data_IF_099886948112
#
_entry.id   IF_099886948112
#
_cell.length_a   1.000
_cell.length_b   1.000
_cell.length_c   1.000
_cell.angle_alpha   90.00
_cell.angle_beta   90.00
_cell.angle_gamma   90.00
#
_symmetry.space_group_name_H-M   'P 1'
#
loop_
_entity.id
_entity.type
_entity.pdbx_description
1 polymer ?
#
# COMPACT_ATOMS: atom_id res chain seq x y z
N UNK A 1 -13.72 -39.16 2.15
CA UNK A 1 -13.84 -38.12 0.63
C UNK A 1 -13.52 -37.04 0.39
N UNK A 2 -12.64 -36.86 -0.35
CA UNK A 2 -11.71 -35.45 -0.46
C UNK A 2 -13.16 -34.67 -1.38
N UNK A 3 -13.43 -33.38 -0.53
CA UNK A 3 -14.26 -32.55 -1.15
C UNK A 3 -12.80 -31.50 -2.09
N UNK A 4 -13.80 -30.59 -3.05
CA UNK A 4 -13.14 -29.70 -4.08
C UNK A 4 -12.09 -28.82 -3.11
N UNK A 5 -12.90 -28.70 -1.89
CA UNK A 5 -11.70 -27.46 -1.10
C UNK A 5 -10.17 -27.77 -0.56
N UNK A 6 -10.44 -29.00 -0.95
CA UNK A 6 -8.98 -30.00 -0.62
C UNK A 6 -8.09 -30.37 -2.14
N UNK A 7 -8.88 -29.99 -3.44
CA UNK A 7 -7.90 -30.31 -4.77
C UNK A 7 -8.12 -28.94 -5.55
N UNK A 8 -6.67 -28.47 -5.68
CA UNK A 8 -6.29 -27.65 -6.57
C UNK A 8 -6.85 -27.17 -7.74
N UNK A 9 -7.36 -26.43 -8.16
CA UNK A 9 -7.74 -26.76 -9.97
C UNK A 9 -7.11 -25.81 -10.63
N UNK A 10 -6.34 -27.10 -11.43
CA UNK A 10 -4.86 -26.67 -12.27
C UNK A 10 -5.87 -26.29 -13.57
N UNK A 11 -7.11 -25.75 -13.67
CA UNK A 11 -7.77 -25.14 -15.58
C UNK A 11 -8.54 -24.10 -14.78
N UNK A 12 -8.27 -23.76 -13.90
CA UNK A 12 -8.67 -21.96 -13.60
C UNK A 12 -7.69 -21.18 -14.08
N UNK A 13 -7.64 -20.62 -15.00
CA UNK A 13 -6.91 -19.72 -15.19
C UNK A 13 -6.60 -17.87 -14.33
N UNK A 14 -7.82 -17.78 -13.89
CA UNK A 14 -8.50 -16.75 -12.81
C UNK A 14 -7.24 -16.40 -12.15
N UNK A 15 -6.56 -16.75 -11.31
CA UNK A 15 -5.58 -16.38 -10.59
C UNK A 15 -4.29 -16.05 -11.14
N UNK A 16 -3.90 -16.99 -12.02
CA UNK A 16 -2.59 -16.36 -12.98
C UNK A 16 -2.89 -14.62 -13.74
N UNK A 17 -4.21 -14.86 -14.24
CA UNK A 17 -4.52 -13.39 -15.07
C UNK A 17 -4.97 -12.41 -14.01
N UNK A 18 -5.25 -12.47 -12.73
CA UNK A 18 -5.28 -11.61 -11.50
C UNK A 18 -3.55 -11.17 -11.55
N UNK A 19 -2.97 -12.37 -11.13
CA UNK A 19 -1.59 -11.66 -10.64
C UNK A 19 -0.86 -10.80 -11.74
N UNK A 20 -1.31 -11.65 -13.22
CA UNK A 20 -0.48 -10.29 -14.20
C UNK A 20 -0.90 -9.21 -14.10
N UNK A 21 -2.70 -8.59 -14.06
CA UNK A 21 -3.36 -7.66 -14.17
C UNK A 21 -2.68 -7.14 -13.16
N UNK A 22 -2.39 -7.24 -11.56
CA UNK A 22 -1.62 -7.00 -10.48
C UNK A 22 0.08 -6.61 -10.79
N UNK A 23 0.49 -7.08 -11.31
CA UNK A 23 1.84 -7.05 -11.82
C UNK A 23 2.14 -5.85 -13.01
N UNK A 24 0.88 -5.70 -13.80
CA UNK A 24 1.17 -4.07 -14.69
C UNK A 24 0.38 -3.58 -13.72
N UNK A 25 -0.83 -2.94 -12.71
CA UNK A 25 -1.04 -2.31 -12.09
C UNK A 25 0.27 -1.61 -11.14
N UNK A 26 1.24 -2.51 -10.81
CA UNK A 26 2.30 -2.43 -9.29
C UNK A 26 3.21 -1.44 -10.27
N UNK A 27 3.93 -2.47 -11.92
CA UNK A 27 4.26 -1.45 -12.41
C UNK A 27 3.91 -0.02 -12.78
N UNK A 28 2.56 0.26 -13.16
CA UNK A 28 1.85 1.22 -13.37
C UNK A 28 2.21 2.27 -11.75
N UNK A 29 2.49 1.76 -10.77
CA UNK A 29 2.60 2.23 -9.71
C UNK A 29 4.10 2.94 -9.49
N UNK A 30 4.78 2.06 -10.17
CA UNK A 30 6.38 2.53 -10.19
C UNK A 30 6.36 3.79 -11.00
N UNK A 31 6.08 4.00 -12.49
CA UNK A 31 5.67 5.09 -12.97
C UNK A 31 5.07 6.36 -12.38
N UNK A 32 4.31 6.27 -11.82
CA UNK A 32 3.59 6.81 -10.68
C UNK A 32 4.60 7.86 -9.87
N UNK A 33 5.33 7.13 -9.38
CA UNK A 33 6.47 7.42 -8.19
C UNK A 33 7.66 8.05 -9.24
N UNK A 34 7.81 7.17 -10.22
CA UNK A 34 8.90 8.66 -11.45
C UNK A 34 8.51 9.83 -11.33
N UNK A 35 6.76 10.25 -11.26
CA UNK A 35 6.30 11.72 -11.41
C UNK A 35 6.67 12.23 -9.69
N UNK A 36 7.08 11.77 -8.28
CA UNK A 36 7.37 12.00 -7.66
C UNK A 36 9.30 12.41 -7.80
N UNK A 37 9.59 11.78 -8.07
CA UNK A 37 11.80 11.57 -8.31
C UNK A 37 12.00 12.07 -9.52
N UNK A 38 11.57 12.41 -10.53
CA UNK A 38 12.07 12.87 -11.74
C UNK A 38 10.89 13.97 -12.16
N UNK A 39 11.67 15.33 -12.42
CA UNK A 39 11.18 16.19 -12.76
C UNK A 39 10.63 16.41 -14.43
N UNK A 40 10.96 15.34 -14.99
CA UNK A 40 10.79 15.43 -16.23
C UNK A 40 9.32 14.20 -16.74
N UNK A 41 8.99 14.00 -15.56
CA UNK A 41 7.54 12.87 -15.41
C UNK A 41 6.71 14.06 -15.03
N UNK A 42 5.58 13.89 -16.03
CA UNK A 42 3.96 15.56 -14.91
C UNK A 42 3.15 14.08 -14.86
N UNK A 43 2.60 13.22 -15.70
CA UNK A 43 1.37 12.23 -15.38
C UNK A 43 1.48 11.31 -15.73
N UNK A 44 0.83 10.01 -15.63
CA UNK A 44 0.92 8.91 -16.31
C UNK A 44 -0.97 8.37 -16.51
N UNK A 45 -0.92 7.90 -17.25
CA UNK A 45 -2.58 7.77 -18.20
C UNK A 45 -2.40 6.44 -18.38
N UNK A 46 -3.47 5.80 -17.34
CA UNK A 46 -3.50 4.56 -17.42
C UNK A 46 -4.71 3.79 -18.84
N UNK A 47 -4.06 2.46 -19.51
CA UNK A 47 -5.04 1.80 -20.44
C UNK A 47 -5.75 3.02 -21.46
N UNK A 48 -4.98 4.07 -21.96
CA UNK A 48 -4.72 5.23 -22.78
C UNK A 48 -4.20 5.07 -24.01
N UNK A 49 -4.47 4.58 -25.28
CA UNK A 49 -3.65 4.38 -26.15
C UNK A 49 -2.66 3.08 -25.91
N UNK A 50 -1.70 3.25 -25.07
CA UNK A 50 -1.00 1.80 -24.72
C UNK A 50 -1.34 1.45 -23.22
N UNK A 51 -0.52 0.18 -22.48
CA UNK A 51 -1.21 -0.24 -21.45
C UNK A 51 -0.70 0.74 -19.96
N UNK A 52 0.28 2.38 -20.08
CA UNK A 52 0.61 3.51 -19.98
C UNK A 52 0.89 4.25 -20.94
N UNK A 53 0.22 5.34 -20.44
CA UNK A 53 1.01 6.40 -21.31
C UNK A 53 1.68 7.49 -20.42
N UNK A 54 3.13 7.92 -20.12
CA UNK A 54 3.68 9.03 -19.58
C UNK A 54 3.81 10.02 -20.12
N UNK A 55 3.11 11.11 -19.84
CA UNK A 55 3.52 12.59 -20.43
C UNK A 55 4.42 13.11 -19.64
N UNK A 56 5.97 13.75 -20.35
CA UNK A 56 6.12 14.44 -20.08
C UNK A 56 6.48 16.15 -19.89
N UNK A 57 7.41 16.75 -18.76
CA UNK A 57 6.99 18.06 -18.51
C UNK A 57 7.31 18.98 -19.83
N UNK A 58 7.97 18.49 -20.98
CA UNK A 58 7.99 19.31 -21.97
C UNK A 58 6.69 19.00 -23.30
N UNK A 59 5.72 18.10 -22.66
CA UNK A 59 4.58 17.99 -23.25
C UNK A 59 4.62 16.57 -24.00
N UNK A 60 5.70 15.88 -24.67
CA UNK A 60 6.12 15.11 -25.26
C UNK A 60 5.57 13.76 -23.88
N UNK A 61 5.25 12.74 -25.14
CA UNK A 61 5.31 11.22 -24.39
C UNK A 61 5.89 10.30 -24.41
N UNK A 62 6.15 9.59 -23.80
CA UNK A 62 6.07 8.02 -23.56
C UNK A 62 5.51 6.58 -23.12
N UNK A 63 5.14 6.11 -24.55
CA UNK A 63 4.44 4.65 -24.49
C UNK A 63 5.07 3.93 -23.90
N UNK A 64 4.24 2.83 -23.08
CA UNK A 64 4.66 1.74 -22.60
C UNK A 64 3.69 0.73 -22.13
N UNK A 65 4.56 -0.41 -22.89
CA UNK A 65 4.12 -1.76 -23.02
C UNK A 65 4.45 -2.50 -22.05
N UNK A 66 3.13 -3.14 -21.09
CA UNK A 66 3.96 -4.19 -20.29
C UNK A 66 3.72 -6.06 -20.55
N UNK A 67 4.64 -6.45 -20.72
CA UNK A 67 4.48 -8.00 -21.51
C UNK A 67 5.07 -8.91 -20.04
N UNK A 68 3.89 -9.83 -20.15
CA UNK A 68 3.90 -10.99 -19.05
C UNK A 68 4.57 -11.83 -19.16
N UNK A 69 4.91 -12.96 -18.91
CA UNK A 69 5.42 -14.63 -19.09
C UNK A 69 5.85 -15.27 -17.65
N UNK A 70 5.47 -16.62 -17.70
CA UNK A 70 5.60 -17.49 -16.85
C UNK A 70 6.64 -17.61 -17.02
N UNK A 71 7.71 -17.73 -15.70
CA UNK A 71 9.13 -17.91 -15.86
C UNK A 71 9.90 -18.88 -16.16
N UNK A 72 9.11 -19.71 -16.47
CA UNK A 72 9.87 -20.84 -16.90
C UNK A 72 9.99 -20.71 -18.70
N UNK A 73 9.20 -20.29 -18.98
CA UNK A 73 8.84 -20.19 -20.99
C UNK A 73 10.39 -19.50 -21.07
N UNK A 74 10.97 -18.55 -20.34
CA UNK A 74 12.13 -18.09 -20.36
C UNK A 74 12.11 -16.33 -20.77
N UNK A 75 13.48 -15.58 -21.53
CA UNK A 75 13.27 -14.43 -21.41
C UNK A 75 13.09 -14.04 -23.30
N UNK A 76 11.96 -12.93 -23.55
CA UNK A 76 11.32 -12.78 -24.56
C UNK A 76 12.69 -12.06 -26.01
N UNK A 77 12.29 -12.91 -27.28
CA UNK A 77 13.01 -12.79 -28.65
C UNK A 77 12.06 -11.56 -29.58
N UNK A 78 13.13 -10.66 -30.11
CA UNK A 78 12.34 -10.12 -31.08
C UNK A 78 11.27 -10.34 -31.94
N UNK A 79 11.00 -11.76 -31.96
CA UNK A 79 10.32 -12.41 -32.92
C UNK A 79 8.75 -13.27 -32.34
N UNK A 80 8.89 -12.90 -30.84
CA UNK A 80 8.03 -13.24 -30.03
C UNK A 80 6.78 -12.83 -30.56
N UNK A 81 5.72 -13.28 -30.55
CA UNK A 81 4.17 -12.96 -30.98
C UNK A 81 4.19 -11.48 -30.21
N UNK A 82 4.02 -12.00 -28.80
CA UNK A 82 3.51 -10.57 -27.62
C UNK A 82 4.48 -9.27 -27.94
N UNK A 83 5.58 -9.68 -28.10
CA UNK A 83 6.96 -8.56 -28.71
C UNK A 83 6.57 -7.77 -30.26
N UNK A 84 6.60 -8.62 -31.39
CA UNK A 84 6.19 -8.16 -31.93
C UNK A 84 4.74 -7.17 -32.39
N UNK A 85 3.98 -7.90 -31.68
CA UNK A 85 2.69 -6.55 -31.37
C UNK A 85 2.76 -5.90 -30.46
N UNK A 86 3.67 -5.43 -29.44
CA UNK A 86 3.95 -4.49 -28.77
C UNK A 86 4.60 -3.50 -29.60
N UNK A 87 5.53 -3.74 -30.57
CA UNK A 87 6.43 -3.54 -31.91
C UNK A 87 5.57 -2.72 -32.92
N UNK A 88 4.68 -3.59 -33.00
CA UNK A 88 3.50 -3.06 -34.36
C UNK A 88 2.80 -1.91 -33.89
N UNK A 89 2.14 -1.91 -32.62
CA UNK A 89 1.51 -0.82 -31.65
C UNK A 89 2.21 0.22 -31.66
N UNK A 90 3.80 0.70 -31.21
CA UNK A 90 4.29 1.90 -31.01
C UNK A 90 4.69 2.56 -32.57
N UNK A 91 4.79 1.62 -33.62
CA UNK A 91 4.80 2.45 -34.62
C UNK A 91 3.32 2.59 -35.25
N UNK A 92 1.99 2.21 -34.97
CA UNK A 92 0.83 2.53 -35.21
C UNK A 92 0.64 4.27 -34.16
N UNK A 93 0.71 4.59 -33.19
CA UNK A 93 1.20 5.33 -32.63
C UNK A 93 2.16 6.53 -32.88
N UNK A 94 3.44 6.17 -33.36
CA UNK A 94 3.96 7.57 -33.46
C UNK A 94 3.38 7.80 -35.16
N UNK A 95 3.05 6.94 -35.76
CA UNK A 95 1.96 7.19 -37.08
C UNK A 95 1.05 8.31 -37.16
N UNK A 96 0.16 8.01 -35.55
CA UNK A 96 -1.19 8.32 -35.70
C UNK A 96 -1.09 9.80 -34.89
N UNK A 97 0.12 9.68 -33.93
CA UNK A 97 0.57 11.28 -33.45
C UNK A 97 2.01 11.42 -33.61
N UNK A 98 2.14 12.13 -35.31
CA UNK A 98 3.86 12.24 -35.68
C UNK A 98 4.50 13.41 -34.75
N UNK A 99 5.23 12.97 -34.29
CA UNK A 99 6.59 13.61 -33.06
C UNK A 99 5.77 13.87 -31.64
N UNK A 100 4.30 13.75 -31.54
CA UNK A 100 4.14 13.30 -29.96
C UNK A 100 4.99 12.74 -29.26
N UNK A 101 5.71 11.54 -29.87
CA UNK A 101 6.41 10.50 -29.29
C UNK A 101 7.93 10.93 -29.12
N UNK A 102 8.20 10.45 -27.69
CA UNK A 102 9.90 11.10 -27.33
C UNK A 102 10.73 9.40 -27.47
N UNK A 103 10.11 8.62 -27.15
CA UNK A 103 10.30 6.91 -27.34
C UNK A 103 9.22 6.12 -26.65
N UNK A 104 9.29 5.04 -26.66
CA UNK A 104 8.77 3.79 -26.44
C UNK A 104 9.41 2.95 -25.46
N UNK A 105 8.70 2.04 -24.11
CA UNK A 105 9.30 1.36 -23.59
C UNK A 105 8.93 0.24 -23.37
N UNK A 106 9.59 -1.08 -23.58
CA UNK A 106 8.81 -2.39 -23.47
C UNK A 106 9.53 -3.18 -22.32
N UNK A 107 8.13 -3.75 -21.21
CA UNK A 107 8.38 -3.97 -20.12
C UNK A 107 8.26 -5.38 -20.00
N UNK A 108 8.95 -6.16 -19.01
CA UNK A 108 8.55 -7.28 -19.04
C UNK A 108 9.22 -8.01 -17.58
N UNK A 109 8.29 -9.06 -16.62
CA UNK A 109 8.48 -9.81 -15.78
C UNK A 109 10.18 -11.05 -16.06
N UNK A 110 10.30 -11.29 -17.49
CA UNK A 110 11.19 -12.25 -17.48
C UNK A 110 12.66 -12.38 -18.23
N UNK A 111 12.75 -10.77 -18.32
CA UNK A 111 13.70 -10.01 -19.49
C UNK A 111 13.74 -10.45 -20.41
N UNK A 112 14.61 -9.97 -21.37
CA UNK A 112 14.92 -9.94 -23.04
C UNK A 112 16.29 -11.09 -23.58
N UNK A 113 15.83 -11.59 -24.02
CA UNK A 113 17.30 -12.35 -24.47
C UNK A 113 18.20 -11.37 -25.39
N UNK A 114 19.56 -11.10 -24.06
CA UNK A 114 20.82 -10.62 -24.31
C UNK A 114 22.03 -11.66 -24.61
N UNK A 115 21.84 -12.23 -25.31
CA UNK A 115 23.16 -13.40 -26.02
C UNK A 115 23.40 -13.27 -27.51
N UNK A 116 24.55 -13.04 -28.11
CA UNK A 116 25.79 -12.80 -29.24
C UNK A 116 24.48 -12.03 -29.84
N UNK A 117 24.77 -11.74 -31.32
CA UNK A 117 24.78 -10.38 -32.42
C UNK A 117 23.57 -10.96 -33.44
N UNK A 118 22.40 -12.06 -32.76
CA UNK A 118 21.53 -12.70 -33.46
C UNK A 118 20.65 -11.54 -34.05
N UNK A 119 19.66 -11.68 -35.29
CA UNK A 119 18.73 -10.94 -34.98
C UNK A 119 17.00 -11.29 -33.61
N UNK A 120 17.53 -12.32 -33.08
CA UNK A 120 16.30 -12.31 -32.64
C UNK A 120 16.57 -12.21 -31.32
N UNK A 121 18.05 -11.26 -30.83
CA UNK A 121 18.33 -10.51 -29.95
C UNK A 121 17.88 -9.41 -30.07
N UNK A 122 16.62 -8.81 -29.12
CA UNK A 122 15.65 -7.70 -29.63
C UNK A 122 17.20 -6.63 -29.06
N UNK A 123 17.09 -6.36 -27.72
CA UNK A 123 18.77 -5.31 -27.08
C UNK A 123 19.54 -5.41 -28.27
N UNK A 124 20.24 -6.33 -29.08
CA UNK A 124 21.40 -6.54 -29.84
C UNK A 124 20.73 -5.43 -31.31
N UNK A 125 19.50 -5.76 -31.77
CA UNK A 125 18.70 -5.22 -32.99
C UNK A 125 18.28 -3.64 -32.81
N UNK A 126 17.80 -3.11 -31.60
CA UNK A 126 17.93 -1.35 -30.90
C UNK A 126 18.90 -1.35 -30.68
N UNK A 127 19.88 -2.02 -30.22
CA UNK A 127 21.32 -1.34 -30.32
C UNK A 127 22.14 -0.76 -31.63
N UNK A 128 21.87 -1.67 -32.62
CA UNK A 128 22.13 -1.21 -33.99
C UNK A 128 21.54 -0.51 -34.73
N UNK A 129 20.10 -0.21 -34.33
CA UNK A 129 19.42 0.98 -34.76
C UNK A 129 19.77 1.99 -34.17
N UNK A 130 19.58 2.34 -33.37
CA UNK A 130 19.96 3.45 -32.49
C UNK A 130 21.35 3.94 -32.87
N UNK A 131 22.50 2.89 -33.51
CA UNK A 131 24.10 3.48 -33.89
C UNK A 131 23.44 4.11 -35.49
N UNK A 132 23.08 3.27 -35.96
CA UNK A 132 22.70 3.29 -37.39
C UNK A 132 21.29 3.33 -38.01
N UNK A 133 20.32 3.96 -38.02
CA UNK A 133 18.83 4.38 -38.10
C UNK A 133 18.87 3.71 -39.63
N UNK A 134 19.56 3.58 -40.86
CA UNK A 134 19.98 3.37 -42.01
C UNK A 134 19.78 1.67 -42.04
N UNK A 135 20.37 0.60 -40.75
CA UNK A 135 20.82 -0.55 -40.72
C UNK A 135 19.84 -1.27 -41.24
N UNK A 136 20.13 -2.38 -41.72
CA UNK A 136 19.10 -3.39 -42.76
C UNK A 136 19.06 -4.44 -42.30
N UNK A 137 18.48 -5.31 -41.73
CA UNK A 137 18.02 -6.43 -41.33
C UNK A 137 17.35 -7.45 -42.81
N UNK A 138 18.00 -8.79 -42.70
CA UNK A 138 17.12 -9.73 -43.88
C UNK A 138 16.99 -11.13 -43.39
N UNK A 139 17.47 -11.34 -42.12
CA UNK A 139 17.09 -12.45 -41.30
C UNK A 139 15.50 -12.59 -40.56
N UNK A 140 15.58 -13.06 -39.22
CA UNK A 140 14.33 -12.69 -38.36
C UNK A 140 13.85 -10.93 -38.06
N UNK A 141 14.59 -10.20 -38.03
CA UNK A 141 13.92 -8.72 -37.70
C UNK A 141 13.50 -8.53 -39.12
N UNK A 142 14.18 -8.85 -40.43
CA UNK A 142 13.85 -8.90 -41.25
C UNK A 142 12.19 -8.89 -41.61
N UNK A 143 11.84 -10.13 -41.20
CA UNK A 143 9.89 -10.28 -41.14
C UNK A 143 9.25 -9.60 -40.40
N UNK A 144 9.73 -9.52 -39.49
CA UNK A 144 9.64 -8.56 -38.41
C UNK A 144 8.86 -7.50 -38.72
N UNK A 145 9.62 -6.69 -39.36
CA UNK A 145 9.92 -5.42 -40.41
C UNK A 145 8.78 -5.20 -40.99
N UNK A 146 8.71 -6.40 -41.92
CA UNK A 146 8.05 -6.56 -43.02
C UNK A 146 6.52 -6.66 -42.46
N UNK A 147 6.19 -7.41 -41.38
CA UNK A 147 5.18 -7.99 -40.80
C UNK A 147 4.65 -6.32 -39.98
N UNK A 148 5.31 -5.78 -39.66
CA UNK A 148 5.09 -4.16 -39.00
C UNK A 148 4.58 -3.29 -40.27
N UNK A 149 5.12 -3.88 -41.28
CA UNK A 149 5.10 -2.60 -42.67
C UNK A 149 3.75 -3.19 -42.84
N UNK A 150 3.41 -4.20 -43.33
CA UNK A 150 2.31 -4.70 -43.69
C UNK A 150 0.81 -4.58 -42.79
N UNK A 151 0.84 -4.55 -41.81
CA UNK A 151 -0.37 -4.25 -40.82
C UNK A 151 -0.36 -2.69 -40.47
N UNK A 152 0.75 -2.06 -40.56
CA UNK A 152 0.69 -0.51 -40.38
C UNK A 152 0.30 0.24 -41.35
N UNK A 153 1.04 -0.06 -42.88
CA UNK A 153 1.16 0.32 -44.14
C UNK A 153 2.60 1.37 -44.23
N UNK A 154 3.27 1.47 -42.66
CA UNK A 154 4.25 2.36 -42.78
C UNK A 154 5.46 2.18 -43.75
N UNK A 155 6.16 2.82 -43.77
CA UNK A 155 7.71 2.71 -44.62
C UNK A 155 8.65 1.81 -43.38
N UNK A 156 9.30 1.28 -44.74
CA UNK A 156 10.19 0.53 -43.67
C UNK A 156 11.51 2.45 -42.98
N UNK A 157 11.47 2.57 -43.36
CA UNK A 157 12.57 3.41 -42.83
C UNK A 157 11.68 3.78 -41.22
N UNK A 158 10.63 4.93 -41.80
CA UNK A 158 9.54 4.82 -40.28
C UNK A 158 10.01 3.94 -40.04
N UNK A 159 9.49 2.80 -39.71
CA UNK A 159 9.38 1.76 -38.78
C UNK A 159 10.98 1.52 -37.81
N UNK A 160 11.94 1.74 -38.78
CA UNK A 160 13.60 1.63 -37.95
C UNK A 160 13.83 3.08 -37.12
N UNK A 161 13.01 3.84 -37.46
CA UNK A 161 12.78 5.37 -36.99
C UNK A 161 12.52 5.28 -35.62
N UNK A 162 10.94 4.72 -35.49
CA UNK A 162 10.26 4.18 -34.47
C UNK A 162 10.81 3.17 -32.90
N UNK A 163 11.71 1.98 -33.65
CA UNK A 163 12.68 0.78 -32.64
C UNK A 163 13.16 1.51 -32.34
N UNK A 164 14.18 2.71 -33.00
CA UNK A 164 15.13 3.07 -32.50
C UNK A 164 15.25 3.73 -31.18
N UNK A 165 13.97 4.97 -31.01
CA UNK A 165 13.53 4.67 -29.80
C UNK A 165 13.07 4.25 -28.56
N UNK A 166 13.18 2.93 -29.14
CA UNK A 166 12.50 1.66 -28.10
C UNK A 166 13.51 1.85 -26.79
N UNK A 167 12.79 1.55 -25.83
CA UNK A 167 13.93 1.03 -24.78
C UNK A 167 13.32 -0.55 -24.28
N UNK A 168 14.06 -1.00 -23.14
CA UNK A 168 13.99 -2.55 -22.64
C UNK A 168 13.63 -2.44 -20.93
N UNK A 169 12.74 -2.17 -20.82
CA UNK A 169 12.81 -2.77 -19.00
C UNK A 169 12.62 -4.19 -18.82
N UNK A 170 14.04 -4.68 -18.35
CA UNK A 170 13.85 -6.64 -17.92
C UNK A 170 14.21 -6.59 -16.53
N UNK A 171 14.25 -5.35 -15.91
CA UNK A 171 15.35 -5.47 -14.45
C UNK A 171 14.13 -5.23 -13.31
N UNK A 172 12.78 -5.51 -13.55
CA UNK A 172 11.78 -5.41 -12.62
C UNK A 172 12.31 -7.40 -11.91
N UNK A 173 11.41 -6.96 -10.91
CA UNK A 173 11.34 -8.05 -9.73
C UNK A 173 10.21 -8.93 -10.79
N UNK A 174 10.06 -10.41 -10.01
CA UNK A 174 9.30 -10.99 -10.69
C UNK A 174 8.37 -10.89 -10.03
N UNK A 175 7.04 -11.63 -10.00
CA UNK A 175 5.46 -11.06 -9.57
C UNK A 175 5.63 -11.34 -8.14
N UNK A 176 6.34 -12.21 -7.65
CA UNK A 176 6.33 -12.09 -5.87
C UNK A 176 6.59 -10.62 -5.21
N UNK A 177 7.55 -10.08 -5.74
CA UNK A 177 8.23 -8.70 -5.11
C UNK A 177 7.49 -7.46 -5.80
N UNK A 178 6.33 -8.04 -6.14
CA UNK A 178 6.61 -6.57 -6.81
C UNK A 178 5.69 -5.02 -6.25
N UNK A 179 4.69 -5.89 -5.32
CA UNK A 179 4.48 -5.13 -4.12
C UNK A 179 5.43 -4.67 -2.91
N UNK A 180 6.57 -5.32 -2.73
CA UNK A 180 7.12 -4.80 -1.69
C UNK A 180 8.27 -3.72 -2.59
N UNK A 181 7.99 -4.14 -3.87
CA UNK A 181 9.19 -2.91 -4.65
C UNK A 181 8.50 -1.42 -5.15
N UNK A 182 7.11 -1.44 -5.03
CA UNK A 182 6.71 -0.04 -4.61
C UNK A 182 6.87 0.26 -3.47
N UNK A 183 6.43 -0.27 -2.45
CA UNK A 183 7.31 0.17 -0.95
C UNK A 183 8.30 0.26 -0.98
N UNK A 184 9.39 -0.55 -0.98
CA UNK A 184 10.77 0.38 -1.61
C UNK A 184 11.20 1.12 -1.86
N UNK A 185 10.56 1.74 -3.07
CA UNK A 185 10.46 2.91 -4.49
C UNK A 185 9.66 3.77 -3.04
N UNK A 186 8.68 3.72 -2.28
CA UNK A 186 8.35 4.68 -1.64
C UNK A 186 9.20 5.22 -0.31
N UNK A 187 9.71 4.19 -0.15
CA UNK A 187 10.73 4.42 1.42
C UNK A 187 12.08 5.12 0.73
N UNK A 188 12.33 5.12 -0.64
CA UNK A 188 13.59 5.86 -1.39
C UNK A 188 13.32 7.49 -1.08
N UNK A 189 12.22 7.97 -1.47
CA UNK A 189 11.89 9.04 -0.77
C UNK A 189 12.07 9.74 0.23
N UNK A 190 12.82 10.51 -0.20
CA UNK A 190 13.17 11.75 1.39
C UNK A 190 12.16 11.76 2.02
N UNK A 191 11.08 12.05 1.94
CA UNK A 191 9.80 12.39 3.12
C UNK A 191 9.01 11.13 3.49
N UNK A 192 9.65 10.13 3.15
CA UNK A 192 9.04 8.56 3.37
C UNK A 192 10.42 7.57 4.47
N UNK A 193 11.36 8.42 4.24
CA UNK A 193 12.43 7.10 5.20
C UNK A 193 12.49 6.81 6.02
N UNK A 194 11.41 7.74 6.99
CA UNK A 194 10.94 7.52 8.99
C UNK A 194 10.10 6.31 8.83
N UNK A 195 9.17 5.81 7.99
CA UNK A 195 7.71 5.61 8.26
C UNK A 195 8.06 4.01 8.20
N UNK A 196 7.72 3.22 9.02
CA UNK A 196 7.40 1.49 9.21
C UNK A 196 7.14 0.92 8.06
N UNK A 197 7.72 -0.09 7.33
CA UNK A 197 7.62 -1.28 6.26
C UNK A 197 5.87 -1.49 6.03
N UNK A 198 5.45 -1.60 6.98
CA UNK A 198 3.83 -1.47 7.54
C UNK A 198 2.93 -0.48 6.77
N UNK A 199 3.10 0.34 7.22
CA UNK A 199 2.91 1.73 6.67
C UNK A 199 2.95 2.23 4.93
N UNK A 200 4.35 1.81 4.42
CA UNK A 200 4.78 1.57 3.47
C UNK A 200 4.26 0.85 2.23
N UNK A 201 3.98 -0.47 2.77
CA UNK A 201 3.21 -1.50 1.89
C UNK A 201 1.70 -0.83 1.70
N UNK A 202 1.16 -0.65 3.07
CA UNK A 202 -0.23 0.22 2.94
C UNK A 202 -0.66 1.47 1.95
N UNK A 203 0.80 2.55 1.95
CA UNK A 203 0.46 3.16 0.70
C UNK A 203 0.94 2.40 -0.85
N UNK A 204 1.88 1.47 -0.78
CA UNK A 204 2.15 0.94 -1.77
C UNK A 204 0.67 0.58 -2.52
N UNK A 205 0.14 -0.66 -1.77
CA UNK A 205 -1.21 -1.79 -2.00
C UNK A 205 -2.40 -0.31 -2.33
N UNK A 206 -2.49 0.89 -1.84
CA UNK A 206 -3.65 1.88 -1.82
C UNK A 206 -3.02 2.22 -3.77
N UNK A 207 -1.88 2.77 -3.86
CA UNK A 207 -1.30 3.06 -4.94
C UNK A 207 -1.57 2.08 -6.11
N UNK A 208 -1.03 0.74 -5.87
CA UNK A 208 -1.54 -0.25 -6.94
C UNK A 208 -2.60 -0.36 -6.94
N UNK A 209 -3.83 -0.60 -6.19
CA UNK A 209 -4.93 -0.63 -6.54
C UNK A 209 -6.10 0.26 -7.36
N UNK A 210 -5.29 1.97 -7.28
CA UNK A 210 -5.51 2.84 -7.62
C UNK A 210 -5.41 3.00 -8.99
N UNK A 211 -4.09 2.47 -9.40
CA UNK A 211 -3.90 2.57 -10.86
C UNK A 211 -4.67 1.47 -11.26
N UNK A 212 -5.16 0.36 -10.61
CA UNK A 212 -5.96 -0.80 -11.51
C UNK A 212 -7.54 -0.44 -11.36
N UNK A 213 -8.00 0.07 -10.57
CA UNK A 213 -9.50 1.04 -10.83
C UNK A 213 -9.18 1.95 -12.21
N UNK A 214 -8.54 2.82 -12.50
CA UNK A 214 -7.76 4.26 -13.34
C UNK A 214 -7.64 2.74 -14.49
N UNK A 215 -7.17 1.86 -14.92
CA UNK A 215 -7.01 0.75 -15.83
C UNK A 215 -8.28 0.32 -16.45
N UNK A 216 -9.28 -0.10 -15.35
CA UNK A 216 -10.69 -0.70 -15.63
C UNK A 216 -11.10 0.24 -16.82
N UNK A 217 -12.19 0.09 -16.55
CA UNK A 217 -13.50 0.34 -17.63
C UNK A 217 -14.34 1.14 -16.64
N UNK A 218 -14.07 1.89 -15.95
CA UNK A 218 -14.98 3.12 -15.15
C UNK A 218 -16.35 3.66 -15.45
N UNK A 219 -16.87 3.26 -16.95
CA UNK A 219 -17.67 3.93 -17.52
C UNK A 219 -19.57 3.46 -16.99
N UNK A 220 -19.73 3.11 -15.84
CA UNK A 220 -21.09 2.81 -14.76
C UNK A 220 -21.21 3.51 -13.70
N UNK A 221 -20.56 4.53 -13.33
CA UNK A 221 -20.52 5.49 -12.22
C UNK A 221 -21.53 6.52 -12.67
N UNK A 222 -22.26 7.00 -11.64
CA UNK A 222 -23.77 7.87 -11.73
C UNK A 222 -23.34 8.91 -12.60
N UNK A 223 -22.25 9.61 -12.95
CA UNK A 223 -22.15 10.95 -14.31
C UNK A 223 -22.75 10.13 -15.58
N UNK A 224 -23.06 8.89 -16.00
CA UNK A 224 -23.93 8.82 -17.22
C UNK A 224 -25.20 9.70 -16.80
N UNK A 225 -25.90 9.86 -15.95
CA UNK A 225 -27.23 10.35 -15.93
C UNK A 225 -26.84 12.20 -16.16
N UNK A 226 -25.63 12.72 -15.63
CA UNK A 226 -25.38 13.83 -15.78
C UNK A 226 -25.32 13.90 -17.18
N UNK A 227 -24.48 13.78 -17.66
CA UNK A 227 -24.07 14.10 -19.40
C UNK A 227 -25.37 14.39 -19.99
N UNK A 228 -26.48 13.30 -20.16
CA UNK A 228 -28.08 13.63 -20.83
C UNK A 228 -28.13 15.08 -20.68
N UNK A 229 -27.99 15.90 -19.57
CA UNK A 229 -28.39 17.17 -19.45
C UNK A 229 -27.05 18.06 -20.18
N UNK A 230 -26.24 17.63 -20.57
CA UNK A 230 -25.14 18.40 -21.33
C UNK A 230 -25.17 18.45 -22.98
N UNK A 231 -24.76 20.33 -23.37
CA UNK A 231 -24.81 20.08 -24.86
C UNK A 231 -24.19 19.63 -25.80
N UNK A 232 -22.95 18.88 -25.12
CA UNK A 232 -22.53 17.61 -25.75
C UNK A 232 -21.80 16.24 -24.84
N UNK A 233 -23.14 15.69 -24.94
CA UNK A 233 -22.86 14.31 -24.18
C UNK A 233 -21.88 13.44 -23.95
N UNK A 234 -21.32 13.17 -25.40
CA UNK A 234 -20.54 11.93 -25.69
C UNK A 234 -19.09 13.08 -25.78
N UNK A 235 -18.90 14.04 -25.60
CA UNK A 235 -17.12 14.81 -25.62
C UNK A 235 -17.17 15.07 -24.53
N UNK A 236 -17.92 15.48 -23.31
CA UNK A 236 -17.58 15.47 -21.96
C UNK A 236 -17.57 14.26 -21.01
N UNK A 237 -18.27 12.89 -21.72
CA UNK A 237 -18.08 11.80 -21.26
C UNK A 237 -16.62 10.95 -21.87
N UNK A 238 -16.24 11.64 -22.78
CA UNK A 238 -14.53 11.20 -23.71
C UNK A 238 -14.08 11.45 -22.80
N UNK A 239 -14.32 13.01 -22.15
CA UNK A 239 -13.21 13.75 -21.09
C UNK A 239 -13.12 13.17 -19.58
N UNK A 240 -14.36 12.87 -19.27
CA UNK A 240 -14.40 12.60 -17.93
C UNK A 240 -13.57 10.79 -18.10
N UNK A 241 -14.04 9.77 -19.06
CA UNK A 241 -12.87 8.59 -19.07
C UNK A 241 -11.43 8.97 -19.02
N UNK A 242 -10.83 10.00 -20.01
CA UNK A 242 -9.51 10.59 -19.97
C UNK A 242 -9.42 10.88 -18.81
N UNK A 243 -10.11 11.59 -17.81
CA UNK A 243 -9.67 12.41 -16.32
C UNK A 243 -9.73 10.83 -15.22
N UNK A 244 -10.54 9.93 -15.53
CA UNK A 244 -10.24 8.58 -14.46
C UNK A 244 -9.22 7.72 -14.77
N UNK A 245 -8.64 7.59 -15.62
CA UNK A 245 -7.50 7.29 -16.72
C UNK A 245 -6.34 7.95 -15.99
N UNK A 246 -5.94 9.48 -15.66
CA UNK A 246 -4.96 10.05 -15.40
C UNK A 246 -4.87 10.32 -13.98
N UNK A 247 -3.77 10.02 -13.58
CA UNK A 247 -2.59 10.47 -12.39
C UNK A 247 -1.74 11.16 -11.97
N UNK A 248 -1.87 12.17 -11.69
CA UNK A 248 -1.22 13.43 -11.57
C UNK A 248 -0.32 13.65 -10.16
N UNK A 249 0.69 14.50 -9.95
CA UNK A 249 1.18 14.44 -8.95
C UNK A 249 0.45 14.70 -7.51
N UNK A 250 -0.31 15.44 -8.02
CA UNK A 250 -1.42 15.66 -6.54
C UNK A 250 -1.78 14.64 -5.60
N UNK A 251 -2.58 14.03 -6.84
CA UNK A 251 -3.22 12.55 -6.53
C UNK A 251 -2.28 11.20 -5.52
N UNK A 252 -1.33 11.82 -6.33
CA UNK A 252 -0.26 10.39 -5.55
C UNK A 252 0.44 10.57 -4.39
N UNK A 253 0.58 12.12 -4.32
CA UNK A 253 0.80 12.92 -2.60
C UNK A 253 -0.22 12.44 -1.93
N UNK A 254 -1.65 12.50 -2.24
CA UNK A 254 -2.77 12.54 -1.71
C UNK A 254 -3.08 10.87 -1.28
N UNK A 255 -2.31 10.23 -2.21
CA UNK A 255 -2.84 8.84 -1.88
C UNK A 255 -1.68 8.29 -1.11
N UNK A 256 -0.60 8.64 -1.01
CA UNK A 256 0.05 8.22 -0.03
C UNK A 256 0.07 9.00 1.15
N UNK A 257 -0.18 9.98 1.39
CA UNK A 257 -0.59 10.73 2.78
C UNK A 257 -1.59 10.39 3.43
N UNK A 258 -2.73 9.59 3.08
CA UNK A 258 -4.04 9.10 3.52
C UNK A 258 -3.35 8.11 4.81
N UNK A 259 -2.66 7.05 4.06
CA UNK A 259 -2.03 5.80 5.25
C UNK A 259 -0.71 6.49 5.86
N UNK A 260 -0.59 7.75 6.01
CA UNK A 260 0.43 8.43 6.63
C UNK A 260 0.04 9.37 7.76
N UNK A 261 -1.04 9.63 8.01
CA UNK A 261 -2.07 10.34 8.47
C UNK A 261 -1.70 10.03 10.09
N UNK A 262 -1.01 9.97 10.70
CA UNK A 262 -0.68 9.84 11.91
C UNK A 262 -2.23 10.46 12.98
N UNK A 263 -2.79 9.23 13.63
CA UNK A 263 -3.84 9.54 14.88
C UNK A 263 -3.20 10.69 15.70
N UNK A 264 -3.83 11.99 15.75
CA UNK A 264 -3.38 12.82 16.31
C UNK A 264 -3.63 12.30 17.68
N UNK A 265 -2.46 11.91 18.49
CA UNK A 265 -2.67 11.15 19.88
C UNK A 265 -2.77 12.15 21.16
N UNK A 266 -4.05 11.25 21.55
CA UNK A 266 -4.79 12.31 22.81
C UNK A 266 -3.05 12.68 23.96
N UNK A 267 -3.28 13.59 24.52
CA UNK A 267 -2.20 13.67 25.67
C UNK A 267 -3.17 13.60 26.51
N UNK A 268 -2.21 13.29 27.82
CA UNK A 268 -1.81 13.75 29.02
C UNK A 268 -1.48 14.98 29.76
N UNK A 269 -2.15 15.53 30.82
CA UNK A 269 -1.87 16.84 31.23
C UNK A 269 -0.65 16.47 32.54
N UNK A 270 -0.14 15.10 32.56
CA UNK A 270 0.76 14.54 33.58
C UNK A 270 1.10 13.45 32.90
N UNK A 271 1.72 13.66 32.05
CA UNK A 271 2.88 12.76 30.95
C UNK A 271 3.53 11.51 32.08
N UNK A 272 3.80 10.36 32.04
CA UNK A 272 4.64 9.52 32.25
C UNK A 272 5.62 9.25 31.78
N UNK A 273 6.57 9.26 31.95
CA UNK A 273 7.91 8.83 31.35
C UNK A 273 7.41 7.26 31.44
N UNK A 274 7.63 6.99 29.73
CA UNK A 274 7.47 5.55 29.58
C UNK A 274 8.36 4.45 30.27
N UNK A 275 9.68 5.13 30.63
CA UNK A 275 10.76 4.10 31.22
C UNK A 275 10.23 3.57 32.30
N UNK A 276 9.16 4.68 33.28
CA UNK A 276 9.05 4.31 34.76
C UNK A 276 7.93 4.09 35.11
N UNK A 277 7.85 2.79 34.62
CA UNK A 277 6.28 1.90 34.78
C UNK A 277 6.49 1.66 36.63
N UNK A 278 5.51 1.35 37.36
CA UNK A 278 5.60 0.93 38.41
C UNK A 278 5.94 -0.67 38.58
N UNK A 279 7.10 -0.37 40.01
CA UNK A 279 7.64 -1.95 40.75
C UNK A 279 6.00 -2.53 40.99
N UNK A 280 5.93 -3.85 40.49
CA UNK A 280 5.22 -4.41 41.56
C UNK A 280 3.30 -4.33 41.76
N UNK A 281 2.98 -5.35 42.64
CA UNK A 281 1.29 -5.45 42.11
C UNK A 281 0.55 -5.14 43.74
N UNK A 282 1.28 -4.89 44.82
CA UNK A 282 0.87 -4.49 45.97
C UNK A 282 -0.34 -3.45 45.91
N UNK A 283 -0.33 -2.47 45.52
CA UNK A 283 -1.05 -1.44 44.95
C UNK A 283 -2.81 -1.92 44.64
N UNK A 284 -2.09 -2.11 43.33
CA UNK A 284 -3.21 -3.05 42.25
C UNK A 284 -4.07 -4.13 43.25
N UNK A 285 -3.41 -4.81 44.35
CA UNK A 285 -4.32 -5.92 44.99
C UNK A 285 -4.92 -5.67 45.80
N UNK A 286 -4.14 -4.39 46.97
CA UNK A 286 -4.78 -3.68 47.87
C UNK A 286 -6.52 -3.05 47.50
N UNK A 287 -6.05 -2.53 46.28
CA UNK A 287 -7.56 -1.46 45.96
C UNK A 287 -8.07 -2.30 45.31
N UNK A 288 -8.17 -3.57 44.20
CA UNK A 288 -8.94 -4.70 43.65
C UNK A 288 -9.53 -5.26 45.25
N UNK A 289 -9.00 -5.61 46.06
CA UNK A 289 -9.73 -6.49 47.06
C UNK A 289 -10.40 -5.65 47.13
N UNK A 290 -10.47 -4.37 48.06
CA UNK A 290 -11.11 -3.73 49.26
C UNK A 290 -12.15 -2.85 47.95
N UNK A 291 -11.83 -3.02 46.64
CA UNK A 291 -13.53 -3.19 45.85
C UNK A 291 -14.55 -4.11 45.71
N UNK A 292 -14.08 -5.28 46.45
CA UNK A 292 -14.31 -6.56 46.28
C UNK A 292 -14.24 -7.71 45.03
N UNK A 293 -12.92 -7.22 44.83
CA UNK A 293 -13.14 -7.84 42.98
C UNK A 293 -12.46 -9.38 44.11
N UNK A 294 -12.03 -10.54 42.90
CA UNK A 294 -12.35 -11.82 43.24
C UNK A 294 -10.98 -12.54 43.22
N UNK A 295 -10.22 -12.92 44.18
CA UNK A 295 -8.94 -13.05 44.08
C UNK A 295 -8.49 -13.79 42.63
N UNK A 296 -9.28 -14.72 41.59
CA UNK A 296 -8.87 -15.47 40.61
C UNK A 296 -8.78 -14.43 39.21
N UNK A 297 -9.84 -12.77 39.74
CA UNK A 297 -9.38 -11.75 38.61
C UNK A 297 -8.32 -11.01 38.92
N UNK A 298 -7.60 -11.22 40.17
CA UNK A 298 -6.61 -9.77 40.65
C UNK A 298 -5.55 -10.12 40.23
N UNK A 299 -5.32 -11.75 40.37
CA UNK A 299 -4.44 -12.69 39.27
C UNK A 299 -4.01 -12.37 38.40
N UNK A 300 -5.00 -12.48 37.66
CA UNK A 300 -5.33 -12.20 36.08
C UNK A 300 -4.70 -11.07 35.71
N UNK A 301 -5.35 -9.53 36.49
CA UNK A 301 -5.07 -8.50 36.57
C UNK A 301 -3.22 -8.19 36.53
N UNK A 302 -2.76 -9.01 37.42
CA UNK A 302 -0.84 -8.95 37.63
C UNK A 302 -0.26 -9.24 36.60
N UNK A 303 -1.30 -10.74 35.74
CA UNK A 303 -0.41 -11.04 34.59
C UNK A 303 -0.61 -10.11 33.13
N UNK A 304 -1.97 -8.87 33.40
CA UNK A 304 -1.73 -8.20 32.62
C UNK A 304 -0.96 -7.09 32.99
N UNK A 305 -0.76 -6.61 33.93
CA UNK A 305 -0.12 -5.39 34.12
C UNK A 305 1.90 -5.40 33.57
N UNK A 306 2.11 -7.38 33.81
CA UNK A 306 3.11 -7.41 33.31
C UNK A 306 3.52 -7.53 31.71
N UNK A 307 2.04 -8.32 31.17
CA UNK A 307 2.05 -8.07 29.51
C UNK A 307 2.11 -6.59 28.92
N UNK A 308 1.84 -5.43 29.76
CA UNK A 308 1.93 -3.92 29.48
C UNK A 308 3.19 -3.61 29.38
N UNK A 309 3.62 -3.51 30.60
CA UNK A 309 4.93 -3.65 30.82
C UNK A 309 5.89 -4.04 29.70
N UNK A 310 6.00 -4.97 29.26
CA UNK A 310 6.54 -6.10 28.47
C UNK A 310 6.57 -5.45 27.00
N UNK A 311 5.02 -5.02 26.52
CA UNK A 311 4.69 -4.09 25.21
C UNK A 311 5.36 -2.92 25.07
N UNK A 312 5.21 -2.27 26.69
CA UNK A 312 6.05 -0.93 26.41
C UNK A 312 7.37 -0.95 26.28
N UNK A 313 8.42 -1.82 26.52
CA UNK A 313 9.47 -2.57 26.79
C UNK A 313 10.09 -2.20 25.25
N UNK A 314 9.08 -3.35 24.77
CA UNK A 314 8.98 -3.76 23.03
C UNK A 314 8.94 -2.59 22.04
N UNK A 315 7.93 -1.51 22.15
CA UNK A 315 7.96 -0.19 22.03
C UNK A 315 9.08 0.79 22.03
N UNK A 316 9.42 0.65 23.39
CA UNK A 316 11.06 1.48 23.32
C UNK A 316 12.23 1.10 22.11
N UNK A 317 12.04 0.08 22.17
CA UNK A 317 13.24 -0.65 21.53
C UNK A 317 13.21 -0.87 19.85
N UNK A 318 11.86 -0.52 19.42
CA UNK A 318 11.58 -1.03 18.46
C UNK A 318 11.28 -0.03 17.45
N UNK A 319 10.60 1.44 18.25
CA UNK A 319 9.83 2.54 17.49
C UNK A 319 10.53 3.62 18.60
N UNK A 320 11.44 3.54 19.27
CA UNK A 320 12.08 4.81 20.20
C UNK A 320 11.70 5.42 21.03
N UNK A 321 11.97 5.85 22.35
CA UNK A 321 11.41 6.34 23.15
C UNK A 321 9.88 7.53 22.70
N UNK A 322 10.45 8.12 21.98
CA UNK A 322 9.52 9.28 21.77
C UNK A 322 8.15 8.62 21.17
N UNK A 323 7.77 7.87 20.13
CA UNK A 323 6.78 7.31 19.24
C UNK A 323 6.43 6.69 20.58
N UNK A 324 7.20 5.55 21.40
CA UNK A 324 6.52 4.86 22.51
C UNK A 324 5.83 5.28 23.47
N UNK A 325 6.76 6.74 24.10
CA UNK A 325 5.66 7.10 25.04
C UNK A 325 4.21 7.99 24.54
N UNK A 326 4.07 8.92 23.50
CA UNK A 326 2.99 9.45 22.46
C UNK A 326 1.46 7.78 22.77
N UNK A 327 1.85 6.58 22.13
CA UNK A 327 1.55 5.85 21.40
C UNK A 327 1.15 5.00 23.33
N UNK A 328 1.87 5.24 24.36
CA UNK A 328 1.38 4.92 25.65
C UNK A 328 0.10 6.12 26.28
N UNK A 329 0.38 6.91 26.50
CA UNK A 329 0.05 8.10 26.59
C UNK A 329 -1.31 8.00 26.23
N UNK A 330 -1.59 8.32 24.40
CA UNK A 330 -2.44 7.96 23.98
C UNK A 330 -3.87 7.00 24.50
N UNK A 331 -3.50 5.47 24.45
CA UNK A 331 -3.69 4.59 24.84
C UNK A 331 -4.37 4.66 26.79
N UNK A 332 -3.98 5.13 27.28
CA UNK A 332 -3.92 5.35 28.94
C UNK A 332 -4.83 6.41 29.32
N UNK A 333 -5.07 7.32 28.06
CA UNK A 333 -5.87 8.33 28.31
C UNK A 333 -7.53 7.06 27.68
N UNK A 334 -7.43 6.77 26.62
CA UNK A 334 -8.46 6.10 26.53
C UNK A 334 -9.01 4.76 27.22
N UNK A 335 -7.89 4.29 27.77
CA UNK A 335 -8.44 3.52 28.90
C UNK A 335 -8.70 4.05 29.91
N UNK A 336 -8.63 5.22 30.35
CA UNK A 336 -8.99 5.57 31.88
C UNK A 336 -10.13 6.74 31.55
N UNK A 337 -10.47 7.00 30.84
CA UNK A 337 -11.49 7.43 29.70
C UNK A 337 -13.03 6.42 30.29
N UNK A 338 -12.79 5.04 29.80
CA UNK A 338 -13.68 4.00 30.03
C UNK A 338 -13.68 3.47 30.88
N UNK A 339 -12.68 3.58 32.28
CA UNK A 339 -12.40 3.69 33.63
C UNK A 339 -13.57 4.44 34.58
N UNK A 340 -13.26 5.82 34.06
CA UNK A 340 -13.55 6.83 34.52
C UNK A 340 -15.32 6.51 34.80
N UNK A 341 -15.75 6.48 33.11
CA UNK A 341 -17.27 6.24 32.84
C UNK A 341 -17.84 4.86 33.53
N UNK A 342 -16.92 4.20 33.54
CA UNK A 342 -17.66 2.39 34.52
C UNK A 342 -17.52 2.55 36.04
N UNK A 343 -16.85 3.83 36.47
CA UNK A 343 -16.77 4.20 37.78
C UNK A 343 -17.98 5.11 37.90
N UNK A 344 -18.48 6.42 36.96
CA UNK A 344 -19.36 7.02 37.24
C UNK A 344 -20.85 6.24 37.26
N UNK A 345 -21.04 4.93 36.46
CA UNK A 345 -22.13 3.96 36.29
C UNK A 345 -22.48 3.39 37.08
N UNK A 346 -21.72 3.26 38.28
CA UNK A 346 -21.82 1.94 39.53
C UNK A 346 -21.15 2.80 41.02
N UNK A 347 -20.53 3.72 41.42
CA UNK A 347 -20.49 4.78 42.16
C UNK A 347 -21.53 5.35 42.83
N UNK A 348 -21.95 5.12 44.25
CA UNK A 348 -23.58 5.77 44.73
C UNK A 348 -23.97 4.73 45.34
N UNK A 349 -24.12 3.39 45.70
CA UNK A 349 -24.64 2.36 45.62
C UNK A 349 -24.78 2.19 47.34
N UNK A 350 -23.53 2.19 47.91
CA UNK A 350 -23.23 1.87 49.29
C UNK A 350 -22.64 0.68 49.55
N UNK A 351 -22.44 0.09 48.61
CA UNK A 351 -22.38 -1.65 48.69
C UNK A 351 -21.12 -1.16 47.98
N UNK A 352 -19.88 -2.56 47.41
CA UNK A 352 -18.92 -2.43 46.93
C UNK A 352 -19.27 -2.83 45.60
N UNK A 353 -18.55 -2.05 44.86
CA UNK A 353 -19.19 -1.90 43.74
C UNK A 353 -18.12 -2.22 42.38
N UNK A 354 -16.95 -2.96 42.87
CA UNK A 354 -15.41 -3.22 42.15
C UNK A 354 -15.95 -4.30 41.32
N UNK A 355 -16.54 -5.08 41.71
CA UNK A 355 -17.05 -6.23 40.26
C UNK A 355 -18.23 -5.83 39.61
N UNK A 356 -19.23 -4.73 39.94
CA UNK A 356 -19.69 -4.20 38.88
C UNK A 356 -19.21 -3.23 37.48
N UNK A 357 -18.22 -2.52 38.51
CA UNK A 357 -17.33 -1.73 37.54
C UNK A 357 -16.13 -2.80 36.58
N UNK A 358 -15.79 -3.89 36.89
CA UNK A 358 -14.57 -4.65 36.48
C UNK A 358 -15.94 -5.02 35.11
N UNK A 359 -16.66 -5.75 35.61
CA UNK A 359 -17.73 -6.26 34.34
C UNK A 359 -17.67 -4.95 33.25
N UNK A 360 -18.29 -3.57 33.71
CA UNK A 360 -18.19 -2.32 32.96
C UNK A 360 -17.34 -2.18 32.18
N UNK A 361 -15.85 -2.35 33.04
CA UNK A 361 -14.83 -1.77 31.93
C UNK A 361 -14.29 -2.82 31.02
N UNK A 362 -14.84 -4.23 31.12
CA UNK A 362 -14.81 -5.31 30.49
C UNK A 362 -14.67 -4.81 28.76
N UNK A 363 -16.53 -4.86 29.27
CA UNK A 363 -17.34 -4.38 28.10
C UNK A 363 -17.19 -3.75 27.19
N UNK A 364 -16.46 -2.27 28.20
CA UNK A 364 -16.11 -1.30 27.35
C UNK A 364 -14.82 -1.30 26.40
N UNK A 365 -14.32 -1.91 26.65
CA UNK A 365 -12.53 -2.89 26.13
C UNK A 365 -12.35 -3.17 25.34
N UNK A 366 -13.83 -4.40 25.64
CA UNK A 366 -13.67 -5.29 24.00
C UNK A 366 -14.53 -4.32 23.07
N UNK A 367 -15.53 -3.59 23.19
CA UNK A 367 -15.81 -2.36 22.30
C UNK A 367 -14.28 -1.47 21.73
N UNK A 368 -13.82 -1.06 22.65
CA UNK A 368 -12.87 -0.29 21.83
C UNK A 368 -11.33 -1.06 21.03
N UNK A 369 -10.95 -2.52 21.59
CA UNK A 369 -10.71 -3.32 20.84
C UNK A 369 -10.81 -3.33 19.19
N UNK A 370 -12.45 -3.27 18.91
CA UNK A 370 -12.56 -3.59 17.31
C UNK A 370 -12.07 -2.26 16.85
N UNK A 371 -11.82 -0.79 18.02
CA UNK A 371 -11.40 0.12 16.75
C UNK A 371 -10.03 -0.17 16.71
N UNK A 372 -9.28 -0.86 15.64
CA UNK A 372 -7.84 -1.37 15.31
C UNK A 372 -7.23 -0.46 15.66
N UNK A 373 -7.33 0.62 14.33
CA UNK A 373 -6.68 2.25 14.24
C UNK A 373 -6.64 3.14 15.53
N UNK A 374 -7.58 3.16 16.22
CA UNK A 374 -7.18 3.84 17.21
C UNK A 374 -6.56 3.42 18.58
N UNK A 375 -6.50 1.91 18.69
CA UNK A 375 -5.61 1.39 19.73
C UNK A 375 -4.36 0.59 19.30
N UNK A 376 -3.75 1.39 17.91
CA UNK A 376 -2.76 0.25 17.56
C UNK A 376 -2.79 -0.65 17.60
N UNK A 377 -3.76 -2.06 16.85
CA UNK A 377 -3.88 -2.72 17.06
C UNK A 377 -4.17 -3.82 17.97
N UNK A 378 -3.83 -3.21 19.51
CA UNK A 378 -4.17 -4.21 20.61
C UNK A 378 -4.94 -4.98 20.43
N UNK A 379 -4.97 -5.77 21.28
CA UNK A 379 -6.04 -6.65 22.54
C UNK A 379 -6.81 -6.13 23.38
N UNK A 380 -7.73 -6.78 23.11
CA UNK A 380 -8.87 -6.37 24.95
C UNK A 380 -8.17 -6.74 26.28
N UNK A 381 -7.02 -7.88 26.27
CA UNK A 381 -6.26 -8.54 27.43
C UNK A 381 -4.80 -7.35 27.31
N UNK A 382 -4.13 -6.75 25.95
CA UNK A 382 -3.62 -6.11 26.34
C UNK A 382 -4.17 -4.37 27.06
N UNK A 383 -4.99 -4.16 26.18
CA UNK A 383 -5.90 -3.01 27.12
C UNK A 383 -6.11 -2.53 28.60
N UNK A 384 -6.53 -4.20 29.08
CA UNK A 384 -6.23 -4.02 30.45
C UNK A 384 -5.48 -4.09 31.21
N UNK A 385 -4.04 -4.53 30.49
CA UNK A 385 -2.68 -4.27 31.42
C UNK A 385 -2.70 -2.81 31.23
N UNK A 386 -2.96 -1.92 30.70
CA UNK A 386 -3.15 -0.50 30.67
C UNK A 386 -3.90 0.23 32.21
N UNK A 387 -5.32 -0.78 32.07
CA UNK A 387 -5.94 -0.72 33.51
C UNK A 387 -5.06 -0.70 34.91
N UNK A 388 -4.57 -2.23 34.51
CA UNK A 388 -3.28 -3.02 35.73
C UNK A 388 -2.51 -1.66 35.83
N UNK A 389 -1.60 -1.01 35.46
CA UNK A 389 -0.93 -0.22 35.59
C UNK A 389 -1.21 0.91 36.27
N UNK A 390 -2.81 1.69 35.69
CA UNK A 390 -3.24 2.72 36.23
C UNK A 390 -3.61 2.84 37.32
N UNK A 391 -4.06 1.28 37.72
CA UNK A 391 -4.68 0.79 39.28
C UNK A 391 -3.25 0.93 40.05
N UNK A 392 -2.69 0.46 39.38
CA UNK A 392 -0.86 0.57 40.62
C UNK A 392 -0.30 1.46 40.65
N UNK A 393 -0.44 2.72 39.72
CA UNK A 393 -0.12 4.44 40.06
C UNK A 393 -0.97 5.14 40.52
N UNK A 394 -1.74 4.35 41.34
CA UNK A 394 -3.42 5.17 42.16
C UNK A 394 -4.14 6.05 41.20
N UNK A 395 -4.12 5.92 39.94
CA UNK A 395 -5.01 6.57 38.88
C UNK A 395 -6.10 5.91 38.55
N UNK A 396 -6.10 4.97 39.20
CA UNK A 396 -7.98 4.27 39.28
C UNK A 396 -8.02 3.50 40.56
N UNK A 397 -9.53 3.64 40.41
CA UNK A 397 -10.21 2.92 41.62
C UNK A 397 -10.70 2.04 41.61
N UNK A 398 -11.16 0.62 42.81
CA UNK A 398 -12.17 0.03 42.30
C UNK A 398 -13.15 0.13 43.46
N UNK A 399 -13.36 1.21 44.43
CA UNK A 399 -14.03 1.23 45.64
C UNK A 399 -14.18 2.80 45.80
N UNK A 400 -14.55 3.30 46.61
CA UNK A 400 -14.49 4.82 47.30
C UNK A 400 -12.59 4.88 47.40
N UNK A 401 -12.43 6.39 47.21
CA UNK A 401 -10.64 6.44 47.57
C UNK A 401 -10.16 6.40 49.13
N UNK A 402 -9.08 5.57 49.61
CA UNK A 402 -8.58 5.43 50.83
C UNK A 402 -7.31 5.08 51.13
N UNK A 403 -6.80 5.45 52.19
CA UNK A 403 -5.41 5.26 52.97
C UNK A 403 -4.97 4.27 52.56
N UNK A 404 -3.61 3.92 51.71
CA UNK A 404 -2.98 3.67 51.12
C UNK A 404 -2.12 2.81 52.27
N UNK A 405 -1.83 3.61 53.30
CA UNK A 405 -0.99 3.87 54.27
C UNK A 405 -1.23 3.16 55.38
N UNK A 406 -1.34 1.96 55.92
CA UNK A 406 -2.07 1.59 56.96
C UNK A 406 -1.66 2.23 58.06
N UNK A 407 -2.28 3.57 58.46
CA UNK A 407 -1.93 3.70 59.79
C UNK A 407 -3.58 4.49 60.24
N UNK A 408 -4.17 3.31 61.47
CA UNK A 408 -5.19 3.94 62.22
C UNK A 408 -4.94 5.55 62.67
N UNK A 409 -6.38 6.25 62.77
CA UNK A 409 -6.13 7.60 63.43
C UNK A 409 -5.38 7.21 64.90
#
# INVERSE_FOLDING_TARGET
>A
MIGPEHVLSERDPGDDMQRRLRYQAAYGALLCLECLDNETFSEVFCEHHEDFLVRKASGSYVGVQVKTRATHLGAFRSNDGPVTTALTRFVELDKEFPAAFEGFVLVTNCDFLDTGEQETNLPHVLRRLRSRPTAQFTGTMGGVIDGIKTATGSSKKHIREVLAKVELDGSLPKFEDITMNVATKIAGLEAYRSFSLEKLNSCAVSLINHVQISSGLSCDQPLRHHFVFSSSPAEEKSIAIIETKRIGRNLILTLLASHLADLIALQTSQPLKAIDLPAGHHVLEKKMAVGGISFPSIAIAKDHQVSAEYLLQRWVHSLGTVTATERFQHLDVLVRTRCAEAFDEVSGSGAPFGQAMLKSVRAKLEALAKDKDATYGLSYEQLLGFVSVATQECRQWWSEPFDLRGGTA
#
